data_IF_692876970714
#
_entry.id   IF_692876970714
#
_cell.length_a   1.000
_cell.length_b   1.000
_cell.length_c   1.000
_cell.angle_alpha   90.00
_cell.angle_beta   90.00
_cell.angle_gamma   90.00
#
_symmetry.space_group_name_H-M   'P 1'
#
loop_
_entity.id
_entity.type
_entity.pdbx_description
1 polymer ?
#
# COMPACT_ATOMS: atom_id res chain seq x y z
N UNK A 1 -20.65 -44.46 -4.12
CA UNK A 1 -21.19 -43.21 -3.51
C UNK A 1 -20.90 -42.11 -4.19
N UNK A 2 -22.25 -41.30 -4.52
CA UNK A 2 -22.02 -40.17 -5.06
C UNK A 2 -21.49 -39.04 -4.41
N UNK A 3 -20.64 -38.16 -4.66
CA UNK A 3 -20.15 -37.68 -3.70
C UNK A 3 -21.51 -36.19 -3.68
N UNK A 4 -22.07 -35.78 -2.35
CA UNK A 4 -23.04 -34.80 -2.71
C UNK A 4 -22.36 -33.42 -3.15
N UNK A 5 -22.36 -32.36 -4.38
CA UNK A 5 -21.66 -31.76 -4.50
C UNK A 5 -22.73 -30.11 -3.72
N UNK A 6 -23.42 -30.17 -2.92
CA UNK A 6 -24.01 -29.27 -2.12
C UNK A 6 -23.06 -28.56 -0.65
N UNK A 7 -21.90 -29.90 -0.71
CA UNK A 7 -21.48 -29.65 0.59
C UNK A 7 -20.34 -28.23 0.55
N UNK A 8 -20.31 -27.44 1.08
CA UNK A 8 -19.64 -26.14 1.31
C UNK A 8 -17.78 -26.62 1.24
N UNK A 9 -17.90 -27.56 2.29
CA UNK A 9 -16.54 -28.21 2.61
C UNK A 9 -15.88 -28.60 1.07
N UNK A 10 -16.49 -28.76 -0.14
CA UNK A 10 -15.69 -29.65 -1.18
C UNK A 10 -15.18 -28.49 -2.17
N UNK A 11 -15.63 -27.21 -1.72
CA UNK A 11 -15.18 -25.77 -2.28
C UNK A 11 -13.98 -25.26 -1.31
N UNK A 12 -13.19 -24.27 -2.22
CA UNK A 12 -12.24 -23.30 -1.55
C UNK A 12 -12.41 -22.19 -1.96
N UNK A 13 -12.67 -21.53 -1.27
CA UNK A 13 -13.11 -19.50 -1.46
C UNK A 13 -11.98 -19.07 -2.48
N UNK A 14 -12.87 -18.93 -3.31
CA UNK A 14 -11.58 -17.93 -4.60
C UNK A 14 -10.47 -16.75 -4.11
N UNK A 15 -10.78 -16.18 -3.09
CA UNK A 15 -10.41 -15.01 -2.63
C UNK A 15 -9.28 -15.55 -1.87
N UNK A 16 -9.76 -16.02 -1.21
CA UNK A 16 -8.65 -16.68 -0.15
C UNK A 16 -7.47 -17.87 -0.87
N UNK A 17 -7.94 -19.09 -1.64
CA UNK A 17 -7.35 -19.46 -2.92
C UNK A 17 -6.32 -18.03 -3.97
N UNK A 18 -6.72 -17.13 -4.26
CA UNK A 18 -6.16 -15.98 -4.85
C UNK A 18 -4.70 -15.46 -3.84
N UNK A 19 -4.81 -14.97 -2.77
CA UNK A 19 -4.17 -15.09 -1.30
C UNK A 19 -2.93 -15.80 -1.51
N UNK A 20 -3.43 -17.20 -1.47
CA UNK A 20 -2.45 -18.27 -1.13
C UNK A 20 -1.99 -18.32 -2.46
N UNK A 21 -2.15 -17.86 -3.82
CA UNK A 21 -1.30 -17.65 -4.94
C UNK A 21 -0.44 -16.64 -4.65
N UNK A 22 -0.65 -15.70 -4.41
CA UNK A 22 0.23 -14.48 -4.05
C UNK A 22 1.29 -14.95 -3.14
N UNK A 23 0.63 -15.80 -1.82
CA UNK A 23 2.13 -16.16 -0.76
C UNK A 23 2.90 -16.41 -1.31
N UNK A 24 2.46 -17.68 -2.37
CA UNK A 24 3.76 -18.16 -3.55
C UNK A 24 4.58 -17.52 -4.02
N UNK A 25 3.60 -16.27 -4.58
CA UNK A 25 4.82 -15.88 -5.05
C UNK A 25 5.82 -14.33 -4.40
N UNK A 26 5.33 -14.35 -3.03
CA UNK A 26 6.03 -13.54 -1.65
C UNK A 26 7.35 -14.51 -1.13
N UNK A 27 7.01 -15.93 -1.56
CA UNK A 27 8.02 -17.43 -0.78
C UNK A 27 9.00 -17.50 -1.99
N UNK A 28 8.85 -17.09 -3.00
CA UNK A 28 9.66 -16.42 -4.45
C UNK A 28 10.92 -15.46 -3.37
N UNK A 29 10.42 -15.14 -3.00
CA UNK A 29 11.69 -13.76 -2.17
C UNK A 29 12.63 -14.06 -1.10
N UNK A 30 12.10 -15.57 -0.62
CA UNK A 30 12.81 -16.52 0.56
C UNK A 30 13.84 -17.11 -0.32
N UNK A 31 13.85 -17.66 -1.46
CA UNK A 31 14.70 -18.83 -2.65
C UNK A 31 16.37 -18.12 -2.48
N UNK A 32 17.12 -18.72 -1.51
CA UNK A 32 18.49 -17.83 -1.89
C UNK A 32 18.99 -18.17 -2.99
N UNK A 33 18.43 -19.31 -3.95
CA UNK A 33 19.07 -19.62 -4.88
C UNK A 33 19.23 -18.27 -5.80
N UNK A 34 18.74 -17.12 -5.91
CA UNK A 34 17.99 -15.85 -6.56
C UNK A 34 18.97 -15.22 -6.05
N UNK A 35 19.25 -13.61 -7.28
CA UNK A 35 20.46 -12.85 -6.25
C UNK A 35 19.23 -11.76 -5.55
N UNK A 36 19.80 -11.09 -4.18
CA UNK A 36 18.34 -10.18 -3.89
C UNK A 36 17.93 -9.47 -4.25
N UNK A 37 18.33 -8.40 -4.91
CA UNK A 37 17.35 -8.16 -6.60
C UNK A 37 16.22 -8.81 -7.29
N UNK A 38 16.69 -9.65 -7.62
CA UNK A 38 15.96 -10.34 -7.99
C UNK A 38 14.85 -10.71 -6.97
N UNK A 39 15.07 -11.30 -5.54
CA UNK A 39 13.77 -11.09 -4.64
C UNK A 39 13.48 -10.04 -4.01
N UNK A 40 13.66 -8.63 -4.11
CA UNK A 40 13.40 -7.30 -3.96
C UNK A 40 12.89 -7.26 -5.01
N UNK A 41 12.39 -7.87 -6.40
CA UNK A 41 11.19 -7.60 -7.26
C UNK A 41 10.06 -8.89 -6.94
N UNK A 42 10.56 -10.00 -6.16
CA UNK A 42 9.27 -10.84 -6.14
C UNK A 42 8.64 -9.99 -4.72
N UNK A 43 9.43 -9.31 -3.94
CA UNK A 43 8.71 -8.57 -2.78
C UNK A 43 7.63 -7.57 -3.77
N UNK A 44 8.33 -6.56 -4.55
CA UNK A 44 7.54 -5.24 -5.54
C UNK A 44 6.19 -6.08 -6.06
N UNK A 45 6.50 -7.36 -6.57
CA UNK A 45 5.48 -8.11 -7.66
C UNK A 45 4.05 -8.61 -6.54
N UNK A 46 4.60 -9.03 -5.41
CA UNK A 46 3.76 -9.26 -4.33
C UNK A 46 2.94 -8.00 -3.64
N UNK A 47 3.73 -7.08 -3.74
CA UNK A 47 2.44 -5.12 -3.06
C UNK A 47 1.80 -5.19 -3.83
N UNK A 48 1.93 -5.01 -5.80
CA UNK A 48 1.44 -4.88 -6.63
C UNK A 48 0.38 -5.75 -6.62
N UNK A 49 0.60 -7.01 -6.69
CA UNK A 49 -0.71 -7.87 -6.82
C UNK A 49 -1.67 -7.55 -5.79
N UNK A 50 -1.05 -7.26 -4.75
CA UNK A 50 -2.01 -7.30 -3.49
C UNK A 50 -3.11 -6.03 -3.90
N UNK A 51 -2.20 -4.98 -4.26
CA UNK A 51 -3.02 -3.47 -4.44
C UNK A 51 -4.13 -4.04 -5.14
N UNK A 52 -3.75 -4.75 -6.42
CA UNK A 52 -4.89 -4.87 -7.12
C UNK A 52 -6.04 -5.90 -6.86
N UNK A 53 -5.57 -6.25 -5.86
CA UNK A 53 -6.49 -7.59 -4.76
C UNK A 53 -7.54 -6.86 -4.33
N UNK A 54 -6.60 -5.57 -3.42
CA UNK A 54 -7.42 -4.58 -3.03
C UNK A 54 -8.59 -3.61 -3.63
N UNK A 55 -7.63 -3.33 -4.61
CA UNK A 55 -8.65 -2.17 -5.32
C UNK A 55 -9.93 -2.98 -6.01
N UNK A 56 -9.75 -4.06 -6.33
CA UNK A 56 -11.02 -4.91 -7.31
C UNK A 56 -11.86 -5.89 -6.26
N UNK A 57 -11.18 -6.70 -6.17
CA UNK A 57 -11.50 -8.17 -4.91
C UNK A 57 -12.34 -7.17 -3.36
N UNK A 58 -11.51 -7.00 -2.70
CA UNK A 58 -11.96 -6.63 -1.43
C UNK A 58 -13.07 -5.06 -1.58
N UNK A 59 -13.00 -4.93 -2.91
CA UNK A 59 -13.99 -3.38 -3.20
C UNK A 59 -15.07 -3.95 -3.27
N UNK A 60 -15.09 -5.31 -4.34
CA UNK A 60 -16.39 -5.84 -4.88
C UNK A 60 -17.07 -6.90 -3.49
N UNK A 61 -16.59 -7.03 -2.57
CA UNK A 61 -16.84 -8.02 -1.30
C UNK A 61 -17.61 -6.84 -0.46
N UNK A 62 -16.89 -5.38 -0.30
CA UNK A 62 -17.49 -4.35 0.33
C UNK A 62 -18.76 -4.07 -0.32
N UNK A 63 -18.90 -3.81 -1.31
CA UNK A 63 -20.24 -3.99 -1.57
C UNK A 63 -21.02 -4.57 -1.92
N UNK A 64 -21.54 -5.77 -2.06
CA UNK A 64 -22.07 -6.95 -1.65
C UNK A 64 -22.42 -6.73 -0.13
N UNK A 65 -21.77 -6.73 0.92
CA UNK A 65 -22.09 -6.62 2.18
C UNK A 65 -22.60 -5.27 2.15
N UNK A 66 -22.60 -4.30 1.68
CA UNK A 66 -23.46 -3.09 1.71
C UNK A 66 -24.54 -3.25 1.40
N UNK A 67 -24.83 -3.83 0.38
CA UNK A 67 -25.95 -4.86 -0.26
C UNK A 67 -27.13 -5.72 0.34
N UNK A 68 -26.29 -5.94 1.52
CA UNK A 68 -26.94 -6.76 2.52
C UNK A 68 -27.00 -8.53 1.44
N UNK A 69 -25.83 -8.77 1.24
CA UNK A 69 -26.30 -10.21 0.61
C UNK A 69 -25.58 -11.14 1.27
N UNK A 70 -25.89 -12.40 1.59
CA UNK A 70 -25.57 -13.29 2.26
C UNK A 70 -24.89 -14.27 2.32
N UNK A 71 -24.79 -14.86 0.67
CA UNK A 71 -23.65 -15.65 0.35
C UNK A 71 -23.19 -15.27 -1.32
N UNK A 72 -22.09 -15.95 -1.68
CA UNK A 72 -21.60 -15.25 -2.40
C UNK A 72 -20.86 -16.45 -3.93
N UNK A 73 -20.83 -17.44 -3.37
CA UNK A 73 -20.41 -18.88 -4.12
C UNK A 73 -20.89 -20.17 -2.92
N UNK A 74 -20.38 -20.95 -4.05
CA UNK A 74 -20.18 -23.12 -3.53
C UNK A 74 -20.32 -22.99 -2.15
N UNK A 75 -19.14 -22.47 -1.55
CA UNK A 75 -18.58 -22.59 -0.40
C UNK A 75 -19.28 -21.71 0.91
N UNK A 76 -20.24 -21.09 0.20
CA UNK A 76 -21.59 -20.16 1.22
C UNK A 76 -20.80 -19.48 2.37
N UNK A 77 -19.67 -19.16 1.90
CA UNK A 77 -19.40 -17.86 2.60
C UNK A 77 -20.16 -16.53 2.78
N UNK A 78 -20.65 -15.72 3.83
CA UNK A 78 -21.17 -14.49 3.62
C UNK A 78 -19.67 -13.23 3.13
N UNK A 79 -19.89 -12.08 2.33
CA UNK A 79 -19.07 -11.29 2.04
C UNK A 79 -18.25 -10.37 3.19
N UNK A 80 -18.91 -10.71 4.50
CA UNK A 80 -18.39 -10.48 6.16
C UNK A 80 -17.59 -11.31 6.39
N UNK A 81 -17.74 -12.36 6.20
CA UNK A 81 -16.78 -13.76 6.79
C UNK A 81 -15.62 -13.51 6.12
N UNK A 82 -15.55 -13.44 4.25
CA UNK A 82 -14.56 -13.27 3.50
C UNK A 82 -13.73 -12.39 3.85
N UNK A 83 -14.32 -11.03 4.18
CA UNK A 83 -13.63 -9.97 4.29
C UNK A 83 -12.21 -10.35 5.43
N UNK A 84 -13.50 -10.43 6.77
CA UNK A 84 -12.92 -11.02 8.20
C UNK A 84 -11.49 -11.89 8.02
N UNK A 85 -11.72 -12.99 7.22
CA UNK A 85 -10.70 -13.65 6.96
C UNK A 85 -9.58 -13.64 6.35
N UNK A 86 -9.94 -12.48 4.72
CA UNK A 86 -9.07 -12.38 4.03
C UNK A 86 -8.50 -11.07 4.76
N UNK A 87 -8.70 -10.31 6.07
CA UNK A 87 -7.75 -9.23 6.79
C UNK A 87 -6.76 -10.14 7.99
N UNK A 88 -7.31 -11.17 8.33
CA UNK A 88 -6.58 -11.83 8.97
C UNK A 88 -5.24 -12.73 8.65
N UNK A 89 -5.75 -13.65 7.56
CA UNK A 89 -4.63 -13.93 6.32
C UNK A 89 -3.64 -12.83 6.53
N UNK A 90 -3.80 -11.81 5.37
CA UNK A 90 -2.83 -10.60 5.58
C UNK A 90 -2.22 -9.87 6.40
N UNK A 91 -2.81 -10.11 7.59
CA UNK A 91 -2.27 -9.81 8.93
C UNK A 91 -1.23 -10.33 9.40
N UNK A 92 -1.66 -11.99 9.28
CA UNK A 92 0.12 -13.42 9.55
C UNK A 92 0.69 -12.64 8.52
N UNK A 93 0.35 -12.54 7.48
CA UNK A 93 1.70 -12.61 6.34
C UNK A 93 2.31 -11.40 6.59
N UNK A 94 2.32 -10.44 7.23
CA UNK A 94 3.09 -9.27 7.45
C UNK A 94 4.41 -8.95 7.99
N UNK A 95 4.62 -10.02 9.10
CA UNK A 95 5.60 -10.38 10.04
C UNK A 95 7.08 -10.89 9.07
N UNK A 96 6.41 -11.75 8.17
CA UNK A 96 7.06 -12.58 7.11
C UNK A 96 7.55 -11.47 6.47
N UNK A 97 6.37 -10.89 5.81
CA UNK A 97 7.34 -10.01 4.21
C UNK A 97 8.12 -9.10 5.48
N UNK A 98 7.96 -8.35 6.59
CA UNK A 98 9.18 -7.30 6.56
C UNK A 98 10.12 -7.88 7.15
N UNK A 99 10.38 -9.24 7.80
CA UNK A 99 11.62 -10.42 7.63
C UNK A 99 12.32 -10.70 6.69
N UNK A 100 11.50 -10.78 5.97
CA UNK A 100 12.15 -11.52 3.98
C UNK A 100 12.86 -9.87 3.42
N UNK A 101 12.22 -9.13 4.21
CA UNK A 101 12.76 -7.77 3.09
C UNK A 101 13.82 -7.25 3.74
N UNK A 102 14.07 -7.04 5.32
CA UNK A 102 15.28 -6.74 6.42
C UNK A 102 16.17 -8.03 5.79
N UNK A 103 15.97 -9.04 5.88
CA UNK A 103 16.71 -10.07 5.37
C UNK A 103 17.57 -9.73 3.87
N UNK A 104 16.72 -9.65 2.97
CA UNK A 104 17.20 -9.09 1.61
C UNK A 104 17.70 -7.90 1.70
N UNK A 105 17.48 -6.91 2.49
CA UNK A 105 18.07 -5.31 2.64
C UNK A 105 19.65 -5.45 2.89
N UNK A 106 19.69 -6.32 4.10
CA UNK A 106 20.93 -6.25 4.25
C UNK A 106 21.76 -7.63 3.99
N UNK A 107 21.78 -8.34 2.90
CA UNK A 107 22.30 -8.82 2.01
C UNK A 107 22.51 -8.27 0.96
N UNK A 108 21.79 -7.29 0.55
CA UNK A 108 22.48 -6.05 -0.22
C UNK A 108 23.29 -5.47 0.16
N UNK A 109 23.62 -4.98 1.17
CA UNK A 109 23.97 -3.63 1.87
C UNK A 109 25.80 -4.57 2.13
N UNK A 110 26.09 -5.84 2.45
CA UNK A 110 27.39 -7.04 2.50
C UNK A 110 27.51 -7.08 1.21
N UNK A 111 26.40 -6.40 -0.20
CA UNK A 111 27.37 -6.89 -0.67
C UNK A 111 27.60 -4.99 -2.11
N UNK A 112 27.57 -4.22 -1.13
CA UNK A 112 28.00 -2.73 -1.60
C UNK A 112 26.89 -2.10 -1.69
N UNK A 113 25.46 -2.23 -1.56
CA UNK A 113 24.38 -1.55 -2.06
C UNK A 113 23.29 -1.59 -0.88
N UNK A 114 23.49 0.04 -0.63
CA UNK A 114 22.34 0.37 0.55
C UNK A 114 21.20 0.79 -0.05
N UNK A 115 20.47 0.63 1.32
CA UNK A 115 19.00 1.49 1.37
C UNK A 115 18.80 2.37 2.60
N UNK A 116 19.16 3.73 2.03
CA UNK A 116 19.34 4.27 3.89
C UNK A 116 17.85 5.39 4.05
N UNK A 117 17.70 5.74 5.04
CA UNK A 117 16.61 7.20 5.39
C UNK A 117 18.49 8.27 5.36
N UNK A 118 17.75 9.15 4.94
CA UNK A 118 18.83 10.81 4.96
C UNK A 118 19.44 11.27 6.42
N UNK A 119 19.40 10.73 7.11
CA UNK A 119 20.22 10.46 9.03
C UNK A 119 21.19 9.83 8.85
N UNK A 120 21.03 8.87 7.85
CA UNK A 120 22.42 7.40 7.87
C UNK A 120 23.36 7.53 6.96
N UNK A 121 22.87 9.31 6.15
CA UNK A 121 24.45 9.13 5.29
C UNK A 121 24.97 10.14 6.09
N UNK A 122 26.63 9.90 4.87
CA UNK A 122 27.61 10.73 5.10
C UNK A 122 27.33 12.29 4.92
N UNK A 123 28.13 13.53 5.31
CA UNK A 123 27.75 14.48 4.71
C UNK A 123 28.36 15.02 3.46
N UNK A 124 28.76 13.73 2.68
CA UNK A 124 29.11 14.37 1.33
C UNK A 124 27.67 14.01 0.48
N UNK A 125 27.59 12.66 0.63
CA UNK A 125 26.14 12.11 0.72
C UNK A 125 24.92 12.63 0.97
N UNK A 126 24.88 13.79 1.97
CA UNK A 126 23.50 14.53 2.33
C UNK A 126 24.11 15.90 1.57
N UNK A 127 24.86 16.36 1.24
CA UNK A 127 25.24 17.88 0.37
C UNK A 127 24.58 17.14 -0.52
N UNK A 128 24.84 16.15 -1.55
CA UNK A 128 23.95 15.90 -2.87
C UNK A 128 22.91 15.60 -2.78
N UNK A 129 22.66 15.16 -2.40
CA UNK A 129 21.16 14.68 -1.80
C UNK A 129 20.13 16.23 -1.34
N UNK A 130 20.77 17.06 -0.35
CA UNK A 130 19.85 18.50 -0.14
C UNK A 130 19.95 19.15 -1.89
N UNK A 131 20.68 19.63 -2.24
CA UNK A 131 20.96 19.30 -3.54
C UNK A 131 19.87 19.47 -4.93
N UNK A 132 20.12 17.56 -4.83
CA UNK A 132 19.04 17.21 -5.86
C UNK A 132 17.19 17.60 -5.23
N UNK A 133 17.05 17.76 -4.10
CA UNK A 133 15.96 18.01 -3.19
C UNK A 133 15.31 18.93 -3.55
N UNK A 134 16.27 20.28 -3.34
CA UNK A 134 16.20 21.91 -3.49
C UNK A 134 15.87 21.98 -5.08
N UNK A 135 16.61 21.19 -5.93
CA UNK A 135 16.19 21.35 -7.33
C UNK A 135 15.29 20.82 -8.01
N UNK A 136 14.85 19.42 -7.83
CA UNK A 136 14.34 18.71 -8.35
C UNK A 136 12.99 18.49 -7.71
N UNK A 137 13.13 18.37 -6.46
CA UNK A 137 11.95 17.74 -5.57
C UNK A 137 11.35 19.30 -5.34
N UNK A 138 11.41 19.55 -4.20
CA UNK A 138 11.45 20.82 -3.47
C UNK A 138 10.82 21.59 -4.25
N UNK A 139 10.77 22.38 -6.00
CA UNK A 139 9.67 23.02 -6.85
C UNK A 139 8.62 22.37 -7.36
N UNK A 140 7.98 20.51 -7.20
CA UNK A 140 7.30 19.84 -7.35
C UNK A 140 6.78 19.22 -6.26
N UNK A 141 6.96 19.47 -4.74
CA UNK A 141 6.44 19.05 -3.21
C UNK A 141 4.88 19.80 -3.40
N UNK A 142 3.87 19.31 -2.98
CA UNK A 142 2.58 20.26 -2.66
C UNK A 142 2.63 20.00 -1.10
N UNK A 143 3.20 21.23 -0.51
CA UNK A 143 2.64 21.01 0.77
C UNK A 143 1.32 21.41 1.67
N UNK A 144 0.59 20.61 2.43
CA UNK A 144 -1.04 20.79 2.51
C UNK A 144 -0.86 21.16 4.10
N UNK A 145 -1.21 22.11 4.44
CA UNK A 145 -1.65 22.46 5.87
C UNK A 145 -2.93 21.83 6.27
N UNK A 146 -3.51 21.15 7.31
CA UNK A 146 -4.73 20.53 7.88
C UNK A 146 -5.15 20.90 8.63
N UNK A 147 -6.00 21.54 8.84
CA UNK A 147 -7.22 22.03 10.23
C UNK A 147 -8.39 22.61 9.81
N UNK A 148 -9.19 22.87 10.68
CA UNK A 148 -10.71 23.28 10.50
C UNK A 148 -11.28 23.68 8.95
N UNK A 149 -10.37 24.55 8.79
CA UNK A 149 -10.65 25.53 7.48
C UNK A 149 -9.91 25.01 6.35
N UNK A 150 -8.78 24.14 6.39
CA UNK A 150 -8.45 23.65 5.67
C UNK A 150 -7.91 21.89 5.43
N UNK A 151 -9.50 21.35 5.26
CA UNK A 151 -9.83 20.11 5.47
C UNK A 151 -9.20 19.03 4.94
N UNK A 152 -9.32 17.72 5.13
CA UNK A 152 -8.09 16.91 4.79
C UNK A 152 -8.41 16.46 3.33
N UNK A 153 -7.37 16.96 2.63
CA UNK A 153 -7.43 16.80 1.04
C UNK A 153 -8.39 15.84 0.40
N UNK A 154 -8.44 15.66 -0.86
CA UNK A 154 -9.01 14.59 -1.58
C UNK A 154 -7.89 13.45 -2.36
N UNK A 155 -7.28 12.31 -1.96
CA UNK A 155 -5.87 11.81 -2.46
C UNK A 155 -6.45 10.99 -3.74
N UNK A 156 -5.45 10.82 -4.70
CA UNK A 156 -5.88 9.75 -5.57
C UNK A 156 -5.51 8.68 -5.36
N UNK A 157 -5.78 7.62 -6.13
CA UNK A 157 -5.78 6.26 -6.04
C UNK A 157 -3.91 5.98 -6.04
N UNK A 158 -3.68 4.79 -5.33
CA UNK A 158 -2.34 4.52 -4.97
C UNK A 158 -0.85 6.04 -5.01
N UNK A 159 -2.03 6.91 -3.96
CA UNK A 159 -0.89 8.18 -4.09
C UNK A 159 -0.07 8.02 -2.56
N UNK A 160 1.22 8.72 -2.60
CA UNK A 160 1.79 8.27 -1.33
C UNK A 160 2.33 10.20 -0.74
N UNK A 161 2.64 9.98 0.22
CA UNK A 161 2.37 11.32 0.93
C UNK A 161 3.54 11.17 2.58
N UNK A 162 3.14 12.15 3.12
CA UNK A 162 3.50 12.26 4.48
C UNK A 162 3.24 12.83 5.70
N UNK A 163 2.65 12.30 6.37
CA UNK A 163 1.43 13.28 7.55
C UNK A 163 2.27 13.96 8.44
N UNK A 164 2.45 15.27 8.87
CA UNK A 164 3.74 15.91 9.69
C UNK A 164 2.23 16.26 10.90
N UNK A 165 3.42 16.09 12.44
CA UNK A 165 2.65 16.52 13.13
C UNK A 165 3.30 17.77 13.55
N UNK A 166 3.11 19.13 13.46
CA UNK A 166 3.91 20.25 13.43
C UNK A 166 3.86 21.31 14.63
N UNK A 167 5.00 21.56 15.26
CA UNK A 167 4.82 22.57 16.12
C UNK A 167 5.12 23.88 15.94
N UNK A 168 4.34 24.75 16.08
CA UNK A 168 4.64 26.96 15.83
C UNK A 168 5.60 27.24 17.26
N UNK A 169 6.12 28.02 16.72
CA UNK A 169 6.84 29.09 17.51
C UNK A 169 6.12 29.53 18.39
N UNK A 170 4.82 29.42 18.70
CA UNK A 170 3.73 29.98 19.74
C UNK A 170 3.44 28.78 20.49
N UNK A 171 3.70 27.72 19.78
CA UNK A 171 3.66 26.29 20.60
C UNK A 171 2.46 25.07 20.74
N UNK A 172 1.63 25.88 19.37
CA UNK A 172 0.48 24.88 19.16
C UNK A 172 0.75 24.38 17.89
N UNK A 173 -0.28 23.20 18.25
CA UNK A 173 0.22 22.31 17.19
C UNK A 173 -1.02 21.89 16.08
N UNK A 174 -0.44 21.99 15.47
CA UNK A 174 -0.91 21.42 13.45
C UNK A 174 -0.78 20.66 12.93
N UNK A 175 -1.75 20.26 11.93
CA UNK A 175 -1.00 19.11 11.25
C UNK A 175 -0.81 19.41 9.78
N UNK A 176 0.53 18.81 9.22
CA UNK A 176 0.98 18.78 7.57
C UNK A 176 0.38 17.61 6.86
N UNK A 177 0.61 17.64 5.92
CA UNK A 177 0.40 16.44 4.91
C UNK A 177 1.37 16.54 3.66
N UNK A 178 2.41 16.37 3.40
CA UNK A 178 3.15 16.27 1.99
C UNK A 178 2.65 15.18 0.79
N UNK A 179 2.41 15.48 -0.34
CA UNK A 179 1.98 14.57 -1.01
C UNK A 179 3.45 14.87 -1.88
N UNK A 180 3.95 13.34 -2.76
CA UNK A 180 4.83 13.10 -2.97
C UNK A 180 4.45 12.46 -4.47
N UNK A 181 4.86 13.31 -5.84
CA UNK A 181 3.99 13.05 -7.24
C UNK A 181 4.50 11.64 -7.89
N UNK A 182 4.14 11.28 -8.38
CA UNK A 182 4.41 9.84 -8.70
C UNK A 182 5.51 9.57 -9.48
N UNK A 183 5.81 11.08 -10.38
CA UNK A 183 6.98 11.21 -10.94
C UNK A 183 8.57 11.39 -10.33
N UNK A 184 8.42 11.41 -9.17
CA UNK A 184 9.21 11.67 -8.18
C UNK A 184 9.75 10.12 -8.18
N UNK A 185 11.01 10.20 -7.90
CA UNK A 185 11.46 8.53 -7.90
C UNK A 185 11.42 8.16 -6.34
N UNK A 186 11.15 7.05 -5.76
CA UNK A 186 11.07 6.92 -4.16
C UNK A 186 12.75 6.66 -3.99
N UNK A 187 13.18 6.18 -4.86
CA UNK A 187 14.47 6.63 -4.23
C UNK A 187 15.62 7.32 -5.28
N UNK A 188 16.29 8.49 -4.06
CA UNK A 188 17.51 9.33 -4.79
C UNK A 188 18.87 8.23 -5.00
N UNK A 189 19.37 7.99 -5.80
CA UNK A 189 20.56 7.19 -6.21
C UNK A 189 21.79 8.01 -6.23
N UNK A 190 22.84 7.91 -5.16
CA UNK A 190 23.81 8.18 -4.79
C UNK A 190 24.85 7.23 -4.75
N UNK A 191 26.09 7.21 -5.94
CA UNK A 191 26.81 5.85 -6.08
C UNK A 191 26.33 4.42 -5.84
N UNK A 192 26.22 3.78 -4.75
CA UNK A 192 25.46 2.54 -4.36
C UNK A 192 24.64 2.78 -3.03
N UNK A 193 24.17 3.61 -2.76
CA UNK A 193 23.23 4.49 -1.95
C UNK A 193 21.82 4.90 -2.53
N UNK A 194 20.56 4.14 -1.93
CA UNK A 194 19.22 4.59 -2.58
C UNK A 194 19.23 4.84 -1.33
N UNK A 195 18.90 6.41 -1.44
CA UNK A 195 17.83 7.16 -0.21
C UNK A 195 16.57 7.22 -0.70
N UNK A 196 15.34 7.03 0.45
CA UNK A 196 14.02 6.84 0.51
C UNK A 196 13.98 8.55 0.68
N UNK A 197 12.89 8.57 -0.75
CA UNK A 197 12.77 10.15 -0.68
C UNK A 197 11.88 10.76 0.09
N UNK A 198 10.77 9.78 1.06
CA UNK A 198 10.38 9.75 2.06
C UNK A 198 10.91 10.89 3.29
N UNK A 199 11.96 10.11 3.73
CA UNK A 199 12.97 10.74 4.59
C UNK A 199 13.58 11.92 4.00
N UNK A 200 13.91 11.71 3.05
CA UNK A 200 14.28 13.80 2.60
C UNK A 200 13.56 14.55 2.83
N UNK A 201 12.15 14.04 2.60
CA UNK A 201 10.97 15.23 2.41
C UNK A 201 10.97 15.11 4.12
N UNK A 202 10.93 14.26 5.05
CA UNK A 202 10.90 14.23 6.68
C UNK A 202 11.86 15.31 6.97
N UNK A 203 13.24 15.01 6.10
CA UNK A 203 14.36 15.96 6.71
C UNK A 203 13.75 16.97 6.52
N UNK A 204 13.66 17.84 5.41
CA UNK A 204 13.21 19.05 4.95
C UNK A 204 11.77 19.67 5.10
N UNK A 205 11.08 19.17 6.07
CA UNK A 205 9.61 19.80 6.34
C UNK A 205 9.72 21.16 6.56
N UNK A 206 10.64 21.44 7.96
CA UNK A 206 10.28 22.46 7.51
C UNK A 206 11.05 23.79 6.84
N UNK A 207 11.51 23.32 5.50
CA UNK A 207 11.32 24.04 4.57
C UNK A 207 10.00 24.38 3.59
N UNK A 208 9.44 23.26 4.08
CA UNK A 208 8.06 23.15 3.65
C UNK A 208 6.79 23.60 4.41
N UNK A 209 7.17 24.15 5.67
CA UNK A 209 6.38 24.45 6.26
C UNK A 209 7.36 26.13 7.17
N UNK A 210 7.03 27.17 6.67
CA UNK A 210 8.19 27.89 7.02
C UNK A 210 7.32 27.99 8.64
N UNK A 211 8.15 28.86 9.44
CA UNK A 211 7.47 28.73 11.17
C UNK A 211 7.69 27.70 11.69
N UNK A 212 7.32 26.66 11.45
CA UNK A 212 6.92 24.93 11.96
C UNK A 212 8.41 24.24 12.43
N UNK A 213 7.99 23.42 13.26
CA UNK A 213 9.00 22.27 13.61
C UNK A 213 8.56 20.76 13.38
N UNK A 214 9.16 19.75 12.27
CA UNK A 214 8.51 18.79 12.93
C UNK A 214 8.67 17.93 14.14
N UNK A 215 7.53 17.49 14.76
CA UNK A 215 7.81 17.04 15.85
C UNK A 215 7.36 15.51 15.92
N UNK A 216 6.37 14.72 14.85
CA UNK A 216 6.29 13.46 14.40
C UNK A 216 6.00 13.53 12.71
N UNK A 217 6.41 12.37 11.93
CA UNK A 217 6.22 12.07 10.76
C UNK A 217 5.62 10.88 10.31
N UNK A 218 4.65 10.47 9.36
CA UNK A 218 4.37 9.14 9.07
C UNK A 218 4.03 8.83 7.78
N UNK A 219 5.14 8.50 6.68
CA UNK A 219 4.80 7.92 5.40
C UNK A 219 3.89 7.55 4.83
N UNK A 220 2.73 7.33 4.44
CA UNK A 220 1.45 6.60 3.87
C UNK A 220 1.01 6.52 2.57
N UNK A 221 0.74 5.69 2.06
CA UNK A 221 -0.06 5.43 0.65
C UNK A 221 -1.13 5.07 1.15
N UNK A 222 -2.69 5.45 -0.19
CA UNK A 222 -3.72 5.43 0.21
C UNK A 222 -3.95 4.24 -1.59
N UNK A 223 -4.68 3.58 -0.79
CA UNK A 223 -5.52 2.40 -2.19
C UNK A 223 -7.22 2.55 -1.75
N UNK A 224 -7.38 2.75 -3.16
CA UNK A 224 -9.09 2.89 -3.69
C UNK A 224 -9.89 2.15 -4.15
N UNK A 225 -10.73 2.03 -4.60
CA UNK A 225 -11.60 1.56 -5.18
C UNK A 225 -11.14 1.88 -6.74
N UNK A 226 -10.86 0.61 -7.63
CA UNK A 226 -10.62 0.73 -9.12
C UNK A 226 -11.86 1.94 -9.87
N UNK A 227 -11.82 2.70 -10.40
CA UNK A 227 -13.01 2.94 -11.31
C UNK A 227 -13.66 1.35 -11.95
N UNK A 228 -14.52 0.97 -12.15
CA UNK A 228 -14.76 -0.21 -12.29
C UNK A 228 -15.41 -0.22 -13.98
N UNK A 229 -14.08 0.71 -14.49
CA UNK A 229 -14.84 0.66 -16.18
C UNK A 229 -12.69 -0.04 -16.30
N UNK A 230 -12.17 -0.55 -15.65
CA UNK A 230 -11.19 -1.02 -15.61
C UNK A 230 -10.61 -2.18 -15.11
N UNK A 231 -11.17 -3.44 -16.35
CA UNK A 231 -10.77 -5.04 -16.33
C UNK A 231 -12.03 -6.02 -16.40
N UNK A 232 -12.00 -5.94 -17.71
CA UNK A 232 -13.56 -6.68 -18.44
C UNK A 232 -13.60 -8.30 -18.14
N UNK A 233 -13.27 -8.35 -17.26
CA UNK A 233 -13.37 -10.25 -16.87
C UNK A 233 -13.73 -10.29 -15.36
N UNK A 234 -13.48 -9.35 -14.51
CA UNK A 234 -13.78 -9.70 -13.28
C UNK A 234 -14.95 -8.88 -12.55
N UNK A 235 -14.64 -7.35 -13.00
CA UNK A 235 -15.86 -6.51 -12.95
C UNK A 235 -17.51 -6.75 -13.17
N UNK A 236 -17.80 -8.04 -14.18
CA UNK A 236 -19.03 -8.60 -14.15
C UNK A 236 -19.19 -9.76 -13.69
N UNK A 237 -18.84 -10.49 -12.74
CA UNK A 237 -19.03 -11.35 -11.83
C UNK A 237 -19.82 -10.84 -10.82
N UNK A 238 -19.44 -9.94 -10.17
CA UNK A 238 -19.66 -9.18 -9.38
C UNK A 238 -20.93 -7.99 -9.60
N UNK A 239 -21.20 -7.71 -10.78
CA UNK A 239 -22.02 -7.28 -11.28
C UNK A 239 -23.22 -7.65 -11.18
N UNK A 240 -23.05 -9.13 -11.78
CA UNK A 240 -24.44 -10.25 -11.86
C UNK A 240 -24.21 -10.29 -10.66
N UNK A 241 -23.82 -10.92 -9.86
CA UNK A 241 -24.00 -10.76 -8.30
C UNK A 241 -24.26 -9.63 -7.35
N UNK A 242 -24.24 -8.42 -7.85
CA UNK A 242 -25.07 -7.30 -7.09
C UNK A 242 -26.55 -7.28 -7.62
N UNK A 243 -26.46 -7.65 -8.75
CA UNK A 243 -27.85 -7.23 -9.72
C UNK A 243 -29.14 -8.19 -9.02
N UNK A 244 -28.80 -9.95 -8.85
CA UNK A 244 -29.76 -10.76 -8.33
C UNK A 244 -29.87 -10.71 -6.51
N UNK A 245 -28.54 -9.90 -5.94
CA UNK A 245 -28.82 -9.72 -4.75
C UNK A 245 -30.15 -8.28 -4.38
N UNK A 246 -29.82 -7.42 -5.74
CA UNK A 246 -30.81 -6.60 -5.49
C UNK A 246 -32.22 -6.71 -5.90
N UNK A 247 -32.14 -7.85 -6.34
CA UNK A 247 -33.42 -7.75 -7.52
C UNK A 247 -34.42 -9.41 -6.62
N UNK A 248 -33.83 -9.97 -5.44
CA UNK A 248 -33.93 -11.02 -4.35
C UNK A 248 -34.64 -10.05 -3.05
N UNK A 249 -34.22 -8.80 -3.08
CA UNK A 249 -34.40 -7.81 -1.94
C UNK A 249 -35.63 -7.41 -2.19
N UNK A 250 -35.96 -6.94 -3.53
CA UNK A 250 -37.72 -6.42 -3.96
C UNK A 250 -38.69 -7.02 -4.16
N UNK A 251 -38.45 -8.61 -3.73
CA UNK A 251 -39.57 -9.52 -3.54
C UNK A 251 -39.98 -10.40 -2.66
N UNK A 252 -39.22 -9.50 -1.21
CA UNK A 252 -39.81 -9.49 0.10
C UNK A 252 -40.11 -8.50 0.79
#
# INVERSE_FOLDING_TARGET
MSVELDDANLYINRELSWLNFNKRVLDQATYKGLLPLDRLKFLAIYGTNLDEFYMIRVAGLKALYKAGVNATGPDKLTPIDQLTQLRDEIRNIMPDLESIYLGVKKELEESGVSIKHFSELNEEQKSRVSEHFFEHIYPIIIPIAVDATHPFPHLNNLSFGIALELKGKDGQMKHGLVRIPRIVSRFIHIDNTFVLVDSVVEHFSSELFPGFTPVASAPFRVTRYADMDIEEEEADDFLGILEEGLRSRNKG
#
